data_IF_243307624426
#
_entry.id   IF_243307624426
#
_cell.length_a   1.000
_cell.length_b   1.000
_cell.length_c   1.000
_cell.angle_alpha   90.00
_cell.angle_beta   90.00
_cell.angle_gamma   90.00
#
_symmetry.space_group_name_H-M   'P 1'
#
loop_
_entity.id
_entity.type
_entity.pdbx_description
1 polymer ?
#
# COMPACT_ATOMS: atom_id res chain seq x y z
N UNK A 1 30.18 -30.12 -4.74
CA UNK A 1 30.10 -29.05 -5.72
C UNK A 1 29.08 -28.94 -6.24
N UNK A 2 28.18 -30.09 -7.09
CA UNK A 2 27.05 -29.68 -7.68
C UNK A 2 25.89 -29.49 -7.57
N UNK A 3 25.51 -29.84 -6.32
CA UNK A 3 24.27 -28.91 -5.60
C UNK A 3 24.03 -27.38 -5.65
N UNK A 4 25.20 -26.99 -4.93
CA UNK A 4 25.76 -25.53 -4.68
C UNK A 4 25.68 -24.82 -5.78
N UNK A 5 26.19 -25.27 -6.76
CA UNK A 5 26.35 -24.56 -8.23
C UNK A 5 25.12 -24.68 -8.75
N UNK A 6 23.90 -25.69 -8.77
CA UNK A 6 22.92 -25.90 -9.23
C UNK A 6 21.83 -24.45 -8.94
N UNK A 7 21.85 -24.56 -7.21
CA UNK A 7 21.56 -23.82 -6.37
C UNK A 7 21.18 -22.04 -6.80
N UNK A 8 23.15 -22.08 -7.38
CA UNK A 8 22.99 -20.65 -7.61
C UNK A 8 22.93 -20.17 -8.80
N UNK A 9 22.59 -20.90 -10.29
CA UNK A 9 22.63 -21.29 -11.45
C UNK A 9 20.81 -21.01 -11.38
N UNK A 10 20.05 -21.85 -10.41
CA UNK A 10 18.62 -21.27 -10.55
C UNK A 10 18.35 -19.82 -9.86
N UNK A 11 19.36 -19.43 -8.78
CA UNK A 11 18.67 -18.66 -8.22
C UNK A 11 19.16 -17.06 -9.20
N UNK A 12 20.22 -17.03 -9.95
CA UNK A 12 20.74 -16.19 -11.06
C UNK A 12 19.71 -15.63 -11.93
N UNK A 13 19.25 -17.37 -12.27
CA UNK A 13 18.29 -17.54 -13.52
C UNK A 13 17.24 -16.80 -13.47
N UNK A 14 16.53 -17.14 -11.74
CA UNK A 14 14.99 -16.10 -11.04
C UNK A 14 15.46 -14.55 -11.11
N UNK A 15 16.29 -14.29 -10.62
CA UNK A 15 16.84 -12.88 -10.30
C UNK A 15 16.84 -12.22 -11.90
N UNK A 16 17.54 -12.71 -12.87
CA UNK A 16 17.90 -12.02 -14.13
C UNK A 16 16.84 -12.78 -15.32
N UNK A 17 16.32 -13.50 -14.97
CA UNK A 17 15.49 -14.20 -16.27
C UNK A 17 14.16 -13.61 -16.88
N UNK A 18 13.28 -12.59 -15.19
CA UNK A 18 11.90 -12.34 -15.88
C UNK A 18 11.40 -11.67 -14.42
N UNK A 19 11.02 -10.10 -14.86
CA UNK A 19 10.25 -9.35 -13.61
C UNK A 19 9.17 -10.16 -12.81
N UNK A 20 9.38 -10.50 -11.67
CA UNK A 20 8.64 -11.05 -10.61
C UNK A 20 7.04 -10.28 -10.12
N UNK A 21 6.58 -10.45 -9.34
CA UNK A 21 5.52 -9.82 -8.46
C UNK A 21 4.90 -8.60 -9.20
N UNK A 22 4.17 -8.54 -10.51
CA UNK A 22 3.95 -7.64 -11.13
C UNK A 22 2.35 -7.41 -9.99
N UNK A 23 1.50 -8.40 -10.19
CA UNK A 23 0.15 -7.71 -9.84
C UNK A 23 0.54 -7.19 -8.60
N UNK A 24 1.34 -7.89 -7.45
CA UNK A 24 1.20 -7.51 -5.90
C UNK A 24 2.50 -6.25 -5.72
N UNK A 25 3.09 -5.72 -6.85
CA UNK A 25 3.38 -4.67 -6.49
C UNK A 25 2.72 -3.33 -7.22
N UNK A 26 2.12 -3.94 -8.34
CA UNK A 26 0.69 -3.03 -9.11
C UNK A 26 -0.58 -2.77 -7.27
N UNK A 27 -0.82 -3.65 -6.80
CA UNK A 27 -1.71 -3.45 -5.90
C UNK A 27 -0.93 -2.82 -4.75
N UNK A 28 0.17 -3.34 -4.14
CA UNK A 28 1.20 -1.99 -2.86
C UNK A 28 1.18 -0.97 -3.62
N UNK A 29 1.54 -0.46 -4.63
CA UNK A 29 1.36 0.82 -5.22
C UNK A 29 0.19 1.62 -5.04
N UNK A 30 -1.35 0.65 -5.40
CA UNK A 30 -2.30 1.73 -5.04
C UNK A 30 -2.44 1.77 -3.72
N UNK A 31 -1.96 0.51 -2.71
CA UNK A 31 -2.48 0.82 -1.33
C UNK A 31 -1.83 1.80 -0.51
N UNK A 32 -0.12 2.00 -1.08
CA UNK A 32 0.87 3.14 -0.67
C UNK A 32 -0.11 4.36 -1.20
N UNK A 33 -0.28 4.64 -2.24
CA UNK A 33 -1.02 5.82 -3.11
C UNK A 33 -2.40 6.11 -1.94
N UNK A 34 -2.83 4.92 -1.65
CA UNK A 34 -4.54 5.77 -0.83
C UNK A 34 -3.65 5.90 0.27
N UNK A 35 -2.81 5.31 0.96
CA UNK A 35 -2.08 5.44 2.50
C UNK A 35 -1.51 6.88 2.55
N UNK A 36 -1.14 7.66 1.53
CA UNK A 36 -0.31 8.87 1.91
C UNK A 36 -1.40 9.61 1.28
N UNK A 37 -2.01 9.30 0.22
CA UNK A 37 -2.90 10.74 -0.09
C UNK A 37 -3.98 10.93 1.08
N UNK A 38 -4.41 9.91 2.06
CA UNK A 38 -5.37 10.04 2.67
C UNK A 38 -4.96 10.81 3.70
N UNK A 39 -3.50 9.89 4.24
CA UNK A 39 -2.58 11.13 5.13
C UNK A 39 -2.63 12.27 5.31
N UNK A 40 -2.13 12.79 3.65
CA UNK A 40 -1.57 14.09 3.79
C UNK A 40 -3.04 15.10 3.53
N UNK A 41 -4.22 13.99 2.89
CA UNK A 41 -5.77 15.06 3.38
C UNK A 41 -6.19 15.16 4.48
N UNK A 42 -6.06 14.31 5.62
CA UNK A 42 -6.62 14.64 6.88
C UNK A 42 -5.83 15.20 7.71
N UNK A 43 -4.60 15.02 7.36
CA UNK A 43 -3.86 16.24 8.19
C UNK A 43 -3.48 17.47 7.40
N UNK A 44 -4.43 18.11 6.12
CA UNK A 44 -4.52 18.60 5.80
C UNK A 44 -4.23 19.99 6.62
N UNK A 45 -5.39 20.19 7.23
CA UNK A 45 -5.75 21.58 8.05
C UNK A 45 -4.71 21.41 9.40
N UNK A 46 -4.36 20.88 9.60
CA UNK A 46 -3.08 20.91 10.74
C UNK A 46 -1.34 20.92 10.40
N UNK A 47 -1.24 20.88 8.90
CA UNK A 47 0.31 20.44 8.89
C UNK A 47 0.73 21.42 8.97
N UNK A 48 0.39 23.01 9.25
CA UNK A 48 1.48 23.96 9.37
C UNK A 48 2.01 23.81 10.99
N UNK A 49 0.79 23.01 12.19
CA UNK A 49 1.33 22.29 12.68
C UNK A 49 2.00 21.16 13.14
N UNK A 50 1.82 20.32 12.33
CA UNK A 50 2.52 18.98 12.44
C UNK A 50 3.68 19.29 11.86
N UNK A 51 4.34 19.76 10.38
CA UNK A 51 5.41 20.09 9.95
C UNK A 51 5.96 21.05 9.52
N UNK A 52 4.73 22.35 9.49
CA UNK A 52 5.32 23.54 8.67
C UNK A 52 5.49 24.14 10.01
N UNK A 53 5.80 25.61 9.56
CA UNK A 53 5.68 27.11 9.98
C UNK A 53 5.40 26.90 11.46
N UNK A 54 4.50 26.18 12.23
CA UNK A 54 4.56 26.56 13.57
C UNK A 54 5.09 25.11 14.18
N UNK A 55 5.81 24.20 13.67
CA UNK A 55 6.40 23.29 14.01
C UNK A 55 7.85 23.31 14.35
N UNK A 56 8.14 24.57 14.60
CA UNK A 56 9.56 24.70 14.76
C UNK A 56 9.81 24.53 16.08
N UNK A 57 9.30 24.57 17.61
CA UNK A 57 9.09 23.81 18.70
C UNK A 57 9.94 22.58 18.48
N UNK A 58 9.91 21.78 17.61
CA UNK A 58 10.63 20.44 17.45
C UNK A 58 11.50 20.20 16.75
N UNK A 59 12.54 21.93 15.83
CA UNK A 59 13.91 21.70 15.85
C UNK A 59 14.74 21.11 16.39
N UNK A 60 14.75 21.26 17.87
CA UNK A 60 16.06 21.08 18.35
C UNK A 60 16.02 19.37 18.45
N UNK A 61 15.32 18.83 18.60
CA UNK A 61 15.05 17.05 18.60
C UNK A 61 15.57 16.94 16.95
N UNK A 62 14.30 17.56 15.89
CA UNK A 62 14.97 17.04 14.73
C UNK A 62 15.79 17.27 14.55
N UNK A 63 17.07 18.14 13.99
CA UNK A 63 18.16 18.75 14.02
C UNK A 63 19.58 17.34 15.04
N UNK A 64 18.78 16.97 15.98
CA UNK A 64 19.60 15.47 16.50
C UNK A 64 20.24 14.77 15.30
N UNK A 65 19.11 14.20 14.61
CA UNK A 65 18.97 13.42 13.45
C UNK A 65 19.30 14.03 12.27
N UNK A 66 20.72 14.01 12.19
CA UNK A 66 21.39 14.17 11.01
C UNK A 66 21.13 14.32 9.89
N UNK A 67 20.34 14.32 8.61
CA UNK A 67 19.59 13.77 7.63
C UNK A 67 20.67 14.49 6.18
N UNK A 68 20.37 14.15 4.79
CA UNK A 68 21.29 14.17 4.27
C UNK A 68 20.82 15.65 3.53
N UNK A 69 21.33 16.59 3.61
CA UNK A 69 20.99 17.77 2.57
C UNK A 69 19.93 17.91 1.72
N UNK A 70 19.66 16.69 0.95
CA UNK A 70 18.68 17.00 -0.35
C UNK A 70 17.16 16.37 0.75
N UNK A 71 16.98 16.23 1.71
CA UNK A 71 15.72 15.80 1.89
C UNK A 71 15.47 17.28 2.65
N UNK A 72 16.09 17.91 3.40
CA UNK A 72 16.11 19.12 4.21
C UNK A 72 15.49 20.36 3.52
N UNK A 73 15.77 20.52 2.57
CA UNK A 73 15.58 21.63 1.99
C UNK A 73 14.07 21.65 0.57
N UNK A 74 13.39 20.45 0.96
CA UNK A 74 12.12 20.30 -0.01
C UNK A 74 10.79 20.75 1.22
N UNK A 75 11.00 20.34 2.18
CA UNK A 75 10.03 21.71 3.26
C UNK A 75 10.55 22.81 3.85
N UNK A 76 10.65 23.68 3.30
CA UNK A 76 11.27 25.32 4.26
C UNK A 76 9.89 25.50 5.55
N UNK A 77 10.69 25.51 7.04
CA UNK A 77 9.68 26.34 7.76
C UNK A 77 9.60 27.74 7.96
N UNK A 78 10.55 28.56 7.24
CA UNK A 78 10.86 29.84 6.76
C UNK A 78 9.48 30.93 5.95
N UNK A 79 8.82 30.14 5.13
CA UNK A 79 7.56 30.24 4.46
C UNK A 79 6.56 29.36 4.47
N UNK A 80 5.98 29.75 4.93
CA UNK A 80 4.07 29.16 4.74
C UNK A 80 3.72 28.88 4.02
N UNK A 81 3.52 29.66 2.41
CA UNK A 81 3.57 29.91 1.17
C UNK A 81 4.26 28.95 0.85
N UNK A 82 5.88 28.77 0.43
CA UNK A 82 6.49 27.69 0.36
C UNK A 82 6.37 26.20 0.76
N UNK A 83 6.36 26.03 1.97
CA UNK A 83 5.89 25.16 2.52
C UNK A 83 4.62 24.56 1.58
N UNK A 84 3.03 25.30 2.18
CA UNK A 84 2.26 25.11 1.39
C UNK A 84 1.78 24.32 -0.50
N UNK A 85 3.29 24.86 -1.41
CA UNK A 85 3.78 24.90 -2.34
C UNK A 85 4.14 23.29 -2.38
N UNK A 86 5.20 22.56 -1.59
CA UNK A 86 5.78 21.63 -1.05
C UNK A 86 4.63 20.43 -0.92
N UNK A 87 3.73 21.03 0.33
CA UNK A 87 2.91 20.11 0.52
C UNK A 87 1.56 19.62 -0.42
N UNK A 88 1.11 20.80 -1.21
CA UNK A 88 0.62 20.29 -2.39
C UNK A 88 1.02 19.56 -3.30
N UNK A 89 2.35 19.84 -3.66
CA UNK A 89 3.24 19.26 -4.47
C UNK A 89 3.51 17.50 -4.45
N UNK A 90 3.66 17.35 -2.74
CA UNK A 90 3.52 15.92 -2.19
C UNK A 90 2.13 14.94 -2.49
N UNK A 91 0.93 16.27 -2.14
CA UNK A 91 0.15 15.80 -2.27
C UNK A 91 -0.42 15.06 -4.26
N UNK A 92 0.05 15.73 -5.04
CA UNK A 92 -0.25 15.52 -6.37
C UNK A 92 0.28 14.24 -6.73
N UNK A 93 2.11 13.96 -6.26
CA UNK A 93 2.90 13.37 -6.34
C UNK A 93 2.38 11.80 -5.99
N UNK A 94 1.71 12.11 -4.79
CA UNK A 94 0.97 10.88 -4.20
C UNK A 94 -0.27 10.09 -5.10
N UNK A 95 -1.43 11.08 -5.82
CA UNK A 95 -2.29 11.02 -6.55
C UNK A 95 -1.50 10.47 -8.26
N UNK A 96 -0.56 10.59 -8.33
CA UNK A 96 -0.05 10.42 -9.57
C UNK A 96 1.14 8.85 -9.28
N UNK A 97 1.50 8.94 -8.37
CA UNK A 97 1.93 7.34 -7.85
C UNK A 97 0.87 6.19 -7.82
N UNK A 98 -0.22 6.92 -6.98
CA UNK A 98 -1.63 5.85 -6.85
C UNK A 98 -2.39 5.60 -8.22
N UNK A 99 -2.17 6.41 -9.23
CA UNK A 99 -2.89 6.15 -10.84
C UNK A 99 -2.04 5.20 -11.70
N UNK A 100 -0.24 5.61 -11.28
CA UNK A 100 0.76 5.37 -11.61
C UNK A 100 1.17 5.33 -12.87
N UNK A 101 1.31 6.82 -13.08
CA UNK A 101 1.43 7.82 -14.47
C UNK A 101 2.82 8.06 -13.29
N UNK A 102 3.88 7.69 -15.06
CA UNK A 102 5.02 7.53 -14.94
C UNK A 102 5.96 7.58 -13.58
N UNK A 103 5.48 6.22 -13.07
CA UNK A 103 5.94 6.20 -11.69
C UNK A 103 7.51 5.96 -11.77
N UNK A 104 8.48 5.19 -12.88
CA UNK A 104 9.38 5.70 -12.88
C UNK A 104 10.12 6.98 -12.31
N UNK A 105 9.72 7.68 -12.56
CA UNK A 105 10.14 9.21 -12.09
C UNK A 105 9.10 9.47 -11.00
N UNK A 106 8.10 9.27 -10.99
CA UNK A 106 7.54 9.92 -9.82
C UNK A 106 8.16 9.05 -8.26
N UNK A 107 8.20 7.81 -8.41
CA UNK A 107 8.36 7.50 -7.38
C UNK A 107 9.87 7.81 -6.24
N UNK A 108 10.68 7.93 -7.14
CA UNK A 108 12.00 8.72 -6.52
C UNK A 108 11.71 10.42 -6.16
N UNK A 109 11.15 11.06 -6.98
CA UNK A 109 10.71 12.23 -6.45
C UNK A 109 9.51 12.08 -5.20
N UNK A 110 8.68 11.24 -5.28
CA UNK A 110 7.75 11.00 -3.94
C UNK A 110 8.64 10.54 -2.83
N UNK A 111 9.77 9.47 -3.03
CA UNK A 111 10.33 9.06 -1.74
C UNK A 111 11.40 10.65 -1.61
N UNK A 112 12.06 11.81 -2.26
CA UNK A 112 12.63 12.53 -1.76
C UNK A 112 11.32 13.37 -0.84
N UNK A 113 10.22 13.94 -1.33
CA UNK A 113 9.46 14.66 -0.91
C UNK A 113 8.79 13.98 0.70
N UNK A 114 8.88 12.45 0.75
CA UNK A 114 7.89 11.93 1.59
C UNK A 114 8.59 11.78 2.32
N UNK A 115 10.32 11.52 2.25
CA UNK A 115 11.04 11.76 3.69
C UNK A 115 11.93 13.01 4.15
N UNK A 116 11.35 14.07 3.22
CA UNK A 116 11.96 15.76 3.11
C UNK A 116 10.69 15.92 4.06
N UNK A 117 9.39 15.59 4.75
CA UNK A 117 8.31 16.01 5.22
C UNK A 117 8.60 15.69 6.59
N UNK A 118 8.95 14.18 6.60
CA UNK A 118 9.82 13.40 8.01
C UNK A 118 10.72 13.89 8.35
N UNK A 119 11.24 15.07 7.81
CA UNK A 119 12.54 15.25 8.71
C UNK A 119 12.04 16.66 9.31
N UNK A 120 10.88 16.94 9.15
CA UNK A 120 10.84 18.34 9.56
C UNK A 120 9.88 18.01 11.33
N UNK A 121 9.56 16.59 11.25
CA UNK A 121 9.16 16.00 12.53
C UNK A 121 8.93 14.71 12.63
N UNK A 122 10.02 14.91 14.04
CA UNK A 122 10.27 13.70 14.37
C UNK A 122 9.29 12.68 15.62
N UNK A 123 8.47 13.51 16.10
CA UNK A 123 7.54 13.43 17.02
C UNK A 123 6.43 12.55 16.48
N UNK A 124 5.74 12.76 15.38
CA UNK A 124 4.82 12.42 14.47
C UNK A 124 4.89 10.73 14.04
N UNK A 125 5.66 10.28 13.69
CA UNK A 125 6.75 9.33 12.98
C UNK A 125 6.05 8.15 14.11
N UNK A 126 5.77 7.22 13.13
CA UNK A 126 5.16 5.95 13.73
C UNK A 126 5.87 4.90 12.70
N UNK A 127 6.25 3.42 12.92
CA UNK A 127 6.47 2.52 12.59
C UNK A 127 6.09 2.62 10.85
N UNK A 128 4.87 2.91 10.81
CA UNK A 128 4.13 2.87 9.28
C UNK A 128 5.25 3.62 7.80
N UNK A 129 5.56 5.07 8.61
CA UNK A 129 5.82 6.04 7.95
C UNK A 129 7.89 5.11 8.15
N UNK A 130 8.30 4.52 8.78
CA UNK A 130 9.30 4.28 9.04
C UNK A 130 9.23 2.84 8.26
N UNK A 131 8.52 1.67 7.68
CA UNK A 131 8.97 0.93 6.93
C UNK A 131 8.35 1.33 5.46
N UNK A 132 7.46 2.46 5.07
CA UNK A 132 6.99 3.23 3.88
C UNK A 132 8.03 3.95 3.44
N UNK A 133 9.51 4.33 4.50
CA UNK A 133 10.43 4.97 3.46
C UNK A 133 11.64 4.27 3.21
N UNK A 134 11.74 3.29 3.93
CA UNK A 134 12.85 2.13 3.97
C UNK A 134 12.29 1.20 2.19
N UNK A 135 10.96 1.06 2.72
CA UNK A 135 10.40 -0.02 1.34
C UNK A 135 10.40 1.51 -0.34
N UNK A 136 10.02 2.09 0.12
CA UNK A 136 10.00 3.33 -1.00
C UNK A 136 11.23 3.23 -1.76
N UNK A 137 12.34 3.50 -0.61
CA UNK A 137 13.72 3.47 -1.52
C UNK A 137 14.07 2.11 -2.49
N UNK A 138 13.50 0.64 -1.99
CA UNK A 138 13.55 -0.11 -2.32
C UNK A 138 12.80 -0.32 -3.99
N UNK A 139 11.57 0.68 -3.53
CA UNK A 139 10.67 0.43 -5.07
C UNK A 139 10.89 1.55 -5.86
N UNK A 140 11.97 2.27 -5.85
CA UNK A 140 12.93 3.25 -6.98
C UNK A 140 13.36 2.37 -7.72
N UNK A 141 13.72 0.63 -7.82
CA UNK A 141 13.68 0.11 -8.33
C UNK A 141 12.87 -1.26 -9.11
N UNK A 142 11.82 -0.96 -8.85
CA UNK A 142 10.70 -1.70 -8.98
C UNK A 142 9.68 -1.43 -9.88
N UNK A 143 9.33 -2.42 -10.82
CA UNK A 143 8.49 -1.88 -11.55
C UNK A 143 6.97 -1.98 -11.10
N UNK A 144 6.67 -0.89 -11.09
CA UNK A 144 5.19 -0.46 -9.97
C UNK A 144 4.03 -0.29 -11.07
N UNK A 145 3.97 -0.18 -12.46
CA UNK A 145 2.92 -0.02 -13.27
C UNK A 145 2.94 -0.74 -14.00
N UNK A 146 3.39 -1.99 -14.15
CA UNK A 146 2.80 -3.28 -15.19
C UNK A 146 1.56 -3.76 -15.02
N UNK A 147 0.44 -3.55 -14.12
CA UNK A 147 -0.69 -3.83 -13.60
C UNK A 147 -1.37 -2.18 -13.28
N UNK A 148 -3.12 -2.43 -14.10
CA UNK A 148 -4.09 -1.28 -13.03
C UNK A 148 -3.49 0.08 -12.61
N UNK A 149 -2.25 0.92 -14.20
CA UNK A 149 -1.86 1.78 -13.98
C UNK A 149 -1.91 2.73 -15.03
N UNK A 150 -2.25 4.03 -15.06
CA UNK A 150 -2.25 4.45 -16.49
C UNK A 150 -0.80 4.33 -17.64
N UNK A 151 0.17 4.19 -17.07
CA UNK A 151 1.23 3.26 -17.74
C UNK A 151 0.72 2.59 -18.44
N UNK A 152 0.55 1.14 -17.75
CA UNK A 152 0.33 0.38 -18.90
C UNK A 152 -1.25 0.42 -19.39
N UNK A 153 -2.34 0.93 -19.36
CA UNK A 153 -3.47 1.41 -20.59
C UNK A 153 -2.92 2.03 -21.14
N UNK A 154 -1.59 3.33 -21.16
CA UNK A 154 -1.07 3.46 -22.66
C UNK A 154 -0.44 3.11 -23.12
N UNK A 155 0.20 2.16 -22.58
CA UNK A 155 1.28 1.23 -23.43
C UNK A 155 0.23 0.25 -24.22
N UNK A 156 -0.50 -0.06 -23.82
CA UNK A 156 -1.77 -1.60 -24.47
C UNK A 156 -2.12 -0.69 -25.70
N UNK A 157 -2.90 1.09 -25.51
CA UNK A 157 -3.66 1.82 -26.18
C UNK A 157 -2.75 2.39 -27.15
N UNK A 158 -0.69 2.48 -27.06
CA UNK A 158 -0.05 2.92 -28.22
C UNK A 158 0.39 1.45 -29.56
N UNK A 159 -0.27 0.50 -29.01
CA UNK A 159 0.74 -0.68 -29.60
C UNK A 159 2.32 -1.11 -28.99
N UNK A 160 2.64 -0.44 -27.87
CA UNK A 160 4.08 -0.08 -27.98
C UNK A 160 4.57 -1.09 -26.71
N UNK A 161 5.27 -2.27 -27.15
CA UNK A 161 6.28 -2.63 -26.14
C UNK A 161 6.67 -1.38 -25.27
N UNK A 162 7.49 -2.13 -23.67
CA UNK A 162 7.75 -1.41 -22.91
C UNK A 162 9.06 -0.09 -23.54
N UNK A 163 9.27 0.99 -23.44
CA UNK A 163 10.65 1.18 -24.38
C UNK A 163 11.52 1.25 -23.12
N UNK A 164 12.33 1.20 -22.96
CA UNK A 164 13.67 0.84 -22.41
C UNK A 164 13.89 2.82 -22.57
N UNK A 165 13.89 3.03 -20.92
CA UNK A 165 14.72 5.04 -20.76
C UNK A 165 15.45 5.18 -21.65
N UNK A 166 16.75 4.85 -21.81
CA UNK A 166 17.98 4.81 -22.66
C UNK A 166 18.06 4.53 -23.73
N UNK A 167 18.24 4.60 -25.24
CA UNK A 167 18.42 4.03 -26.27
C UNK A 167 19.90 3.98 -26.61
N UNK A 168 20.23 2.99 -27.21
CA UNK A 168 21.74 3.02 -28.29
C UNK A 168 22.37 2.70 -27.01
N UNK A 169 23.24 3.31 -27.21
CA UNK A 169 24.81 2.58 -26.46
C UNK A 169 24.41 2.93 -24.70
N UNK A 170 23.46 3.78 -24.46
CA UNK A 170 23.15 3.59 -22.96
C UNK A 170 22.18 2.80 -22.80
N UNK A 171 21.62 2.05 -23.54
CA UNK A 171 20.60 0.67 -23.04
C UNK A 171 20.96 0.36 -22.06
N UNK A 172 20.22 0.35 -21.16
CA UNK A 172 20.30 -0.80 -19.77
C UNK A 172 19.83 -1.98 -20.24
N UNK A 173 20.56 -3.27 -20.06
CA UNK A 173 20.24 -4.20 -20.19
C UNK A 173 18.93 -4.71 -19.80
N UNK A 174 18.20 -5.56 -20.52
CA UNK A 174 16.72 -6.44 -20.06
C UNK A 174 17.32 -7.37 -18.51
N UNK A 175 18.88 -7.89 -18.14
CA UNK A 175 18.63 -8.43 -17.40
C UNK A 175 18.89 -7.78 -15.89
N UNK A 176 19.21 -6.92 -16.27
CA UNK A 176 19.78 -5.47 -15.23
C UNK A 176 18.68 -5.20 -14.52
N UNK A 177 17.63 -4.80 -15.45
CA UNK A 177 16.65 -4.32 -15.28
C UNK A 177 15.14 -5.29 -14.69
N UNK A 178 15.47 -6.27 -14.70
CA UNK A 178 15.17 -7.51 -14.44
C UNK A 178 15.63 -8.09 -12.79
N UNK A 179 16.98 -7.73 -12.68
CA UNK A 179 17.80 -8.18 -10.93
C UNK A 179 17.34 -6.75 -10.48
N UNK A 180 17.20 -5.48 -10.92
CA UNK A 180 16.43 -4.67 -9.82
C UNK A 180 15.27 -4.98 -9.84
N UNK A 181 14.27 -5.09 -10.29
CA UNK A 181 13.23 -5.55 -10.15
C UNK A 181 12.92 -5.86 -8.52
N UNK A 182 13.55 -7.47 -9.32
CA UNK A 182 13.47 -8.63 -8.36
C UNK A 182 13.94 -8.55 -6.99
N UNK A 183 15.39 -7.69 -6.88
CA UNK A 183 16.29 -7.86 -5.62
C UNK A 183 15.17 -6.64 -4.74
N UNK A 184 14.53 -5.49 -5.58
CA UNK A 184 13.46 -4.86 -5.09
C UNK A 184 12.24 -5.50 -4.34
N UNK A 185 11.91 -6.45 -4.69
CA UNK A 185 11.07 -7.78 -4.38
C UNK A 185 11.52 -8.51 -2.86
N UNK A 186 12.30 -8.99 -3.05
CA UNK A 186 13.43 -9.31 -2.08
C UNK A 186 13.67 -8.61 -0.71
N UNK A 187 14.06 -7.24 -1.09
CA UNK A 187 14.17 -6.56 0.29
C UNK A 187 13.37 -6.16 0.85
N UNK A 188 11.99 -5.82 -0.10
CA UNK A 188 10.62 -5.51 0.84
C UNK A 188 9.92 -6.93 1.38
N UNK A 189 10.54 -8.05 0.68
CA UNK A 189 10.43 -9.40 1.79
C UNK A 189 11.05 -9.63 3.04
N UNK A 190 12.29 -8.88 2.97
CA UNK A 190 13.51 -9.47 4.08
C UNK A 190 12.57 -8.31 5.37
N UNK A 191 12.41 -7.50 4.66
CA UNK A 191 12.54 -6.32 5.97
C UNK A 191 10.85 -6.31 6.36
N UNK A 192 10.09 -7.05 5.66
CA UNK A 192 8.65 -7.45 6.41
C UNK A 192 8.90 -9.11 7.42
N UNK A 193 9.82 -9.44 6.52
CA UNK A 193 9.74 -10.72 7.63
C UNK A 193 11.01 -9.97 8.67
N UNK A 194 11.90 -9.35 8.71
CA UNK A 194 12.09 -9.07 10.06
C UNK A 194 11.28 -7.87 10.94
N UNK A 195 10.19 -7.22 10.14
CA UNK A 195 9.21 -6.62 10.91
C UNK A 195 8.41 -7.31 11.40
N UNK A 196 8.19 -8.47 11.14
CA UNK A 196 7.34 -9.34 12.33
C UNK A 196 7.68 -10.08 12.85
N UNK A 197 9.28 -11.22 12.26
CA UNK A 197 10.36 -11.67 13.69
C UNK A 197 10.19 -10.78 14.78
N UNK A 198 10.88 -9.67 14.55
CA UNK A 198 11.10 -8.59 15.49
C UNK A 198 10.05 -8.32 16.17
N UNK A 199 9.19 -7.89 16.10
CA UNK A 199 7.74 -7.50 16.48
C UNK A 199 7.36 -8.94 17.34
N UNK A 200 7.33 -10.43 17.16
CA UNK A 200 6.98 -11.15 17.81
C UNK A 200 8.14 -11.18 18.89
N UNK A 201 9.33 -10.98 18.76
CA UNK A 201 10.28 -11.55 19.86
C UNK A 201 10.14 -10.19 21.25
N UNK A 202 9.99 -9.04 20.62
CA UNK A 202 9.31 -7.35 21.12
C UNK A 202 8.40 -7.85 22.37
N UNK A 203 7.47 -8.71 21.84
CA UNK A 203 5.93 -8.32 22.16
C UNK A 203 6.18 -9.79 23.37
N UNK A 204 7.04 -10.96 23.24
CA UNK A 204 6.96 -11.70 23.92
C UNK A 204 7.77 -11.47 25.18
N UNK A 205 8.68 -10.10 25.14
CA UNK A 205 9.17 -9.67 25.94
C UNK A 205 8.57 -9.60 27.28
N UNK A 206 7.48 -8.52 27.10
CA UNK A 206 6.46 -8.15 27.82
C UNK A 206 5.59 -8.86 28.70
N UNK A 207 5.15 -8.27 29.42
CA UNK A 207 4.50 -10.26 30.38
C UNK A 207 2.96 -10.16 29.79
N UNK A 208 2.52 -8.99 29.64
CA UNK A 208 0.82 -8.48 29.13
C UNK A 208 0.54 -9.41 27.62
N UNK A 209 2.09 -9.65 26.54
CA UNK A 209 1.94 -10.89 25.51
C UNK A 209 1.78 -11.96 26.52
N UNK A 210 2.54 -12.44 27.39
CA UNK A 210 2.85 -13.39 27.85
C UNK A 210 1.62 -13.71 28.60
N UNK A 211 0.65 -13.31 29.43
CA UNK A 211 -0.75 -13.33 29.82
C UNK A 211 -1.74 -13.21 29.05
N UNK A 212 -1.55 -12.95 27.58
CA UNK A 212 -2.68 -13.03 27.23
C UNK A 212 -3.54 -11.83 27.06
N UNK A 213 -3.25 -10.70 28.28
CA UNK A 213 -3.78 -9.73 27.84
C UNK A 213 -3.18 -8.29 27.47
N UNK A 214 -2.17 -8.31 26.26
CA UNK A 214 -1.92 -7.14 25.49
C UNK A 214 -2.64 -6.37 25.05
N UNK A 215 -3.80 -7.60 23.98
CA UNK A 215 -5.09 -6.71 23.08
C UNK A 215 -5.77 -5.79 23.85
N UNK A 216 -6.33 -6.61 25.25
CA UNK A 216 -7.07 -5.65 26.04
C UNK A 216 -6.22 -4.47 26.20
N UNK A 217 -5.39 -3.96 26.75
CA UNK A 217 -4.62 -2.63 26.96
C UNK A 217 -4.61 -1.86 25.63
N UNK A 218 -4.65 -2.65 24.47
CA UNK A 218 -4.64 -1.83 23.27
C UNK A 218 -6.02 -1.27 23.38
N UNK A 219 -6.86 -1.77 23.63
CA UNK A 219 -8.05 -1.29 23.31
C UNK A 219 -9.26 -0.40 23.46
N UNK A 220 -8.41 -0.56 25.53
CA UNK A 220 -8.77 0.72 26.46
C UNK A 220 -7.79 2.71 26.25
N UNK A 221 -6.32 2.13 25.75
CA UNK A 221 -6.23 3.63 25.73
C UNK A 221 -6.62 4.32 25.02
N UNK A 222 -7.01 5.25 25.37
CA UNK A 222 -7.81 6.38 24.67
C UNK A 222 -7.63 7.03 23.61
N UNK A 223 -6.05 7.02 23.84
CA UNK A 223 -5.43 7.94 22.40
C UNK A 223 -6.03 7.03 20.90
N UNK A 224 -5.89 5.43 21.14
CA UNK A 224 -6.27 4.57 20.06
C UNK A 224 -7.46 4.33 20.17
N UNK A 225 -8.52 4.95 20.17
CA UNK A 225 -10.34 4.53 20.16
C UNK A 225 -10.49 5.25 19.60
N UNK A 226 -10.66 5.25 17.82
CA UNK A 226 -11.66 6.00 17.30
C UNK A 226 -12.68 5.79 17.09
N UNK A 227 -13.48 4.28 18.04
CA UNK A 227 -14.61 3.94 18.03
C UNK A 227 -14.89 3.36 19.70
N UNK A 228 -15.06 4.19 20.24
CA UNK A 228 -14.85 3.86 21.66
C UNK A 228 -15.71 2.33 22.20
N UNK A 229 -17.12 2.41 21.65
CA UNK A 229 -18.13 1.45 21.62
C UNK A 229 -17.84 -0.13 21.74
N UNK A 230 -17.34 -0.24 20.18
CA UNK A 230 -16.66 -1.15 19.24
C UNK A 230 -15.52 -1.54 20.23
N UNK A 231 -14.10 -1.14 20.59
CA UNK A 231 -13.44 -1.34 21.50
C UNK A 231 -13.89 -1.91 22.70
N UNK A 232 -14.83 -1.31 23.62
CA UNK A 232 -15.65 -1.66 24.73
C UNK A 232 -15.88 -3.11 24.16
N UNK A 233 -17.19 -3.20 23.61
CA UNK A 233 -17.48 -4.44 23.32
C UNK A 233 -16.13 -5.42 23.03
N UNK A 234 -15.11 -5.54 22.07
CA UNK A 234 -14.77 -6.63 21.83
C UNK A 234 -13.56 -6.68 22.76
N UNK A 235 -13.39 -5.69 23.81
CA UNK A 235 -12.55 -6.37 25.33
C UNK A 235 -13.52 -7.47 26.67
N UNK A 236 -14.48 -6.74 26.30
CA UNK A 236 -15.53 -7.93 26.64
C UNK A 236 -15.63 -9.07 26.65
N UNK A 237 -15.21 -9.56 25.22
CA UNK A 237 -15.12 -11.07 25.13
C UNK A 237 -13.70 -11.69 24.95
N UNK A 238 -13.34 -12.26 26.05
CA UNK A 238 -11.97 -12.47 27.00
C UNK A 238 -11.43 -13.42 25.63
N UNK A 239 -12.26 -14.48 25.38
CA UNK A 239 -11.49 -15.41 24.33
C UNK A 239 -11.29 -14.71 22.95
N UNK A 240 -11.67 -13.85 22.80
CA UNK A 240 -11.19 -13.17 21.26
C UNK A 240 -9.95 -11.76 21.84
N UNK A 241 -10.20 -11.38 22.84
CA UNK A 241 -8.57 -11.14 23.27
C UNK A 241 -7.61 -11.48 23.67
N UNK A 242 -7.62 -13.21 23.76
CA UNK A 242 -6.70 -13.84 24.42
C UNK A 242 -5.97 -14.31 23.00
N UNK A 243 -7.01 -14.70 22.03
CA UNK A 243 -6.93 -15.29 21.01
C UNK A 243 -5.87 -14.51 19.75
N UNK A 244 -6.88 -12.93 19.70
CA UNK A 244 -6.24 -12.07 18.89
C UNK A 244 -4.46 -12.02 19.94
N UNK A 245 -4.54 -11.60 20.61
CA UNK A 245 -3.05 -11.44 21.56
C UNK A 245 -1.98 -12.76 21.19
N UNK A 246 -2.14 -13.95 22.00
CA UNK A 246 -1.16 -15.25 21.22
C UNK A 246 -1.24 -15.20 19.62
N UNK A 247 -1.93 -14.79 18.69
CA UNK A 247 -2.24 -15.37 17.34
C UNK A 247 -1.41 -14.28 16.58
N UNK A 248 -1.82 -13.06 17.00
CA UNK A 248 -0.50 -11.67 16.56
C UNK A 248 1.05 -12.06 17.07
N UNK A 249 1.04 -12.36 17.77
CA UNK A 249 2.77 -12.89 18.54
C UNK A 249 3.39 -14.53 17.82
N UNK A 250 2.11 -15.05 17.42
CA UNK A 250 3.12 -16.69 16.87
C UNK A 250 2.85 -16.58 15.80
N UNK A 251 1.85 -16.36 15.00
CA UNK A 251 1.91 -16.16 12.69
C UNK A 251 3.05 -14.98 12.93
N UNK A 252 2.92 -14.05 13.45
CA UNK A 252 4.15 -12.99 13.04
C UNK A 252 5.60 -13.30 13.28
N UNK A 253 6.52 -14.07 14.98
CA UNK A 253 6.74 -14.95 14.72
C UNK A 253 7.38 -15.93 13.61
N UNK A 254 6.50 -16.76 13.49
CA UNK A 254 6.74 -17.97 12.46
C UNK A 254 6.72 -17.47 10.81
N UNK A 255 6.52 -16.42 11.08
CA UNK A 255 5.99 -15.65 9.86
C UNK A 255 7.18 -16.32 8.39
N UNK A 256 8.28 -16.19 8.66
CA UNK A 256 9.47 -16.56 7.44
C UNK A 256 9.14 -17.93 7.11
N UNK A 257 8.92 -18.82 8.23
CA UNK A 257 8.93 -20.23 7.82
C UNK A 257 7.12 -20.47 7.32
N UNK A 258 5.98 -20.10 8.31
CA UNK A 258 4.52 -20.19 7.59
C UNK A 258 4.62 -19.78 6.13
N UNK A 259 5.43 -19.04 5.48
CA UNK A 259 5.35 -18.84 3.98
C UNK A 259 6.08 -19.42 3.31
N UNK A 260 6.77 -20.31 3.48
CA UNK A 260 7.60 -21.25 2.64
C UNK A 260 6.74 -22.22 1.89
N UNK A 261 5.38 -22.71 2.77
CA UNK A 261 4.62 -23.73 2.30
C UNK A 261 3.27 -23.17 2.14
N UNK A 262 2.47 -23.80 0.83
CA UNK A 262 1.39 -23.28 0.62
C UNK A 262 0.52 -22.84 1.27
N UNK A 263 -0.21 -23.96 1.96
CA UNK A 263 -1.58 -23.87 2.96
C UNK A 263 -1.45 -23.33 4.16
N UNK A 264 -0.37 -22.97 4.47
CA UNK A 264 0.28 -21.96 6.35
C UNK A 264 0.40 -20.69 5.35
N UNK A 265 1.43 -20.90 4.03
CA UNK A 265 1.46 -19.05 3.75
C UNK A 265 -0.32 -18.49 3.24
N UNK A 266 -1.02 -18.96 3.10
CA UNK A 266 -2.62 -18.57 2.61
C UNK A 266 -3.00 -18.27 4.28
N UNK A 267 -2.62 -19.11 5.13
CA UNK A 267 -3.87 -19.29 6.54
C UNK A 267 -2.76 -17.61 6.92
N UNK A 268 -1.27 -17.93 6.55
CA UNK A 268 -0.77 -16.47 7.90
C UNK A 268 -0.80 -15.16 6.65
N UNK A 269 -1.11 -15.25 5.81
CA UNK A 269 -1.07 -14.15 4.70
C UNK A 269 -2.61 -13.40 4.77
N UNK A 270 -3.64 -14.45 4.92
CA UNK A 270 -5.20 -14.53 5.49
C UNK A 270 -5.18 -13.75 6.93
N UNK A 271 -4.69 -14.15 7.84
CA UNK A 271 -4.66 -13.79 9.09
C UNK A 271 -3.45 -12.25 9.38
N UNK A 272 -2.50 -11.96 8.78
CA UNK A 272 -2.02 -10.59 8.92
C UNK A 272 -2.64 -9.71 8.56
N UNK A 273 -3.09 -9.80 6.83
CA UNK A 273 -4.14 -9.20 6.60
C UNK A 273 -5.45 -8.48 7.71
N UNK A 274 -6.01 -9.80 7.75
CA UNK A 274 -6.75 -9.33 8.57
C UNK A 274 -6.67 -8.95 9.91
N UNK A 275 -5.39 -8.84 10.56
CA UNK A 275 -5.13 -8.15 12.10
C UNK A 275 -5.06 -6.89 11.88
N UNK A 276 -4.14 -6.94 10.36
CA UNK A 276 -3.81 -4.97 10.08
C UNK A 276 -4.99 -4.74 9.74
N UNK A 277 -6.31 -4.69 9.42
CA UNK A 277 -7.39 -4.40 9.14
C UNK A 277 -8.20 -4.21 10.38
N UNK A 278 -7.67 -4.49 11.55
CA UNK A 278 -8.27 -5.02 12.77
C UNK A 278 -7.73 -3.75 13.60
N UNK A 279 -5.97 -3.99 13.49
CA UNK A 279 -5.36 -2.61 14.01
C UNK A 279 -5.85 -1.35 13.10
N UNK A 280 -6.27 -1.30 12.20
CA UNK A 280 -6.58 0.11 11.34
C UNK A 280 -8.05 0.51 11.64
N UNK A 281 -9.01 -1.10 12.16
CA UNK A 281 -10.31 -0.51 12.86
C UNK A 281 -10.11 -0.14 14.55
N UNK A 282 -9.93 -0.74 14.65
CA UNK A 282 -9.71 -0.36 16.27
C UNK A 282 -8.62 0.56 16.75
N UNK A 283 -7.73 0.57 16.36
CA UNK A 283 -6.49 1.55 16.64
C UNK A 283 -6.66 2.87 15.87
N UNK A 284 -7.38 3.04 14.95
CA UNK A 284 -7.62 4.03 14.60
C UNK A 284 -6.06 4.46 13.46
N UNK A 285 -5.33 3.32 13.38
CA UNK A 285 -3.63 3.20 12.20
C UNK A 285 -3.72 2.76 11.50
N UNK A 286 -4.81 3.45 10.30
CA UNK A 286 -5.09 3.08 8.19
C UNK A 286 -3.90 3.11 8.13
N UNK A 287 -3.12 4.33 7.87
CA UNK A 287 -1.89 4.56 7.28
C UNK A 287 -0.64 3.36 7.51
N UNK A 288 -0.34 3.15 8.69
CA UNK A 288 0.08 2.21 8.82
C UNK A 288 -0.32 0.50 9.00
N UNK A 289 -1.60 0.22 9.19
CA UNK A 289 -2.36 -1.51 8.56
C UNK A 289 -2.13 -1.02 6.78
N UNK A 290 -2.33 0.14 5.98
CA UNK A 290 -2.31 -0.26 4.43
C UNK A 290 -1.08 -0.59 4.14
N UNK A 291 0.02 -0.12 4.94
CA UNK A 291 1.53 0.14 4.55
C UNK A 291 1.74 -1.58 4.41
N UNK A 292 1.42 -2.43 5.86
CA UNK A 292 1.23 -3.68 5.99
C UNK A 292 1.21 -4.75 4.80
N UNK A 293 -0.40 -4.38 4.85
CA UNK A 293 -1.02 -4.83 3.62
C UNK A 293 -0.27 -4.92 3.05
N UNK A 294 -0.06 -3.64 1.95
CA UNK A 294 0.86 -4.02 1.25
C UNK A 294 1.56 -5.12 0.24
N UNK A 295 2.83 -4.68 2.24
CA UNK A 295 3.55 -5.80 1.77
C UNK A 295 3.57 -6.92 1.85
N UNK A 296 2.38 -7.47 2.61
CA UNK A 296 1.96 -8.87 2.39
C UNK A 296 1.67 -9.92 1.83
N UNK A 297 0.67 -8.69 0.51
CA UNK A 297 0.74 -8.95 -1.05
C UNK A 297 1.84 -9.32 -1.57
N UNK A 298 3.04 -8.62 -1.38
CA UNK A 298 4.03 -9.40 -2.16
C UNK A 298 4.02 -11.15 -1.76
N UNK A 299 3.95 -11.81 -1.27
CA UNK A 299 3.54 -12.74 -0.69
C UNK A 299 2.42 -14.12 -1.89
N UNK A 300 1.57 -12.72 -2.43
CA UNK A 300 0.38 -13.61 -2.85
C UNK A 300 1.04 -13.51 -4.38
N UNK A 301 0.92 -14.82 -4.84
CA UNK A 301 1.51 -15.85 -6.30
C UNK A 301 0.84 -14.70 -7.12
N UNK A 302 1.26 -14.53 -8.13
CA UNK A 302 0.84 -13.91 -9.74
C UNK A 302 -0.49 -14.99 -10.05
N UNK A 303 -0.30 -16.26 -9.92
CA UNK A 303 -1.23 -17.06 -10.23
C UNK A 303 -2.70 -16.59 -9.27
N UNK A 304 -2.68 -16.82 -8.44
CA UNK A 304 -3.90 -16.15 -7.55
C UNK A 304 -4.50 -15.03 -7.88
N UNK A 305 -3.42 -14.03 -8.19
CA UNK A 305 -4.15 -12.72 -9.03
C UNK A 305 -4.74 -12.92 -10.14
N UNK A 306 -4.59 -13.78 -10.92
CA UNK A 306 -4.94 -14.02 -12.29
C UNK A 306 -6.26 -14.60 -11.90
N UNK A 307 -6.67 -15.95 -11.26
CA UNK A 307 -7.44 -16.46 -10.73
C UNK A 307 -8.58 -15.97 -10.04
N UNK A 308 -8.26 -14.24 -8.72
CA UNK A 308 -9.32 -14.29 -8.29
C UNK A 308 -9.83 -12.84 -9.34
N UNK A 309 -8.93 -12.31 -10.44
CA UNK A 309 -9.76 -11.38 -11.28
C UNK A 309 -10.19 -12.36 -12.46
N UNK A 310 -10.32 -13.51 -12.65
CA UNK A 310 -10.81 -14.26 -13.72
C UNK A 310 -12.38 -14.70 -12.98
N UNK A 311 -12.35 -15.07 -11.86
CA UNK A 311 -13.94 -14.98 -10.74
C UNK A 311 -14.44 -13.90 -10.47
N UNK A 312 -13.42 -12.42 -10.57
CA UNK A 312 -14.57 -11.14 -10.49
C UNK A 312 -15.42 -10.93 -12.18
N UNK A 313 -14.48 -11.46 -12.86
CA UNK A 313 -15.46 -11.08 -14.34
C UNK A 313 -16.30 -11.66 -14.57
N UNK A 314 -15.97 -13.06 -14.12
CA UNK A 314 -17.65 -14.26 -14.21
C UNK A 314 -18.63 -13.91 -13.36
N UNK A 315 -18.57 -13.32 -11.89
CA UNK A 315 -19.65 -13.45 -10.92
C UNK A 315 -19.98 -11.34 -11.61
N UNK A 316 -19.01 -10.38 -12.31
CA UNK A 316 -19.95 -9.58 -13.43
C UNK A 316 -20.22 -10.05 -13.80
N UNK A 317 -20.00 -10.76 -15.29
CA UNK A 317 -21.28 -11.39 -15.98
C UNK A 317 -22.27 -12.02 -15.31
N UNK A 318 -22.56 -12.54 -14.60
CA UNK A 318 -23.61 -12.97 -13.71
C UNK A 318 -24.65 -11.75 -13.19
N UNK A 319 -23.68 -11.27 -12.68
CA UNK A 319 -24.50 -10.11 -11.94
C UNK A 319 -25.17 -8.93 -12.94
N UNK A 320 -24.71 -8.66 -14.33
CA UNK A 320 -25.05 -8.31 -15.35
C UNK A 320 -26.00 -8.76 -15.89
N UNK A 321 -26.09 -9.98 -15.81
CA UNK A 321 -27.21 -10.86 -16.62
C UNK A 321 -28.42 -10.88 -15.71
N UNK A 322 -28.44 -11.07 -14.55
CA UNK A 322 -29.44 -10.35 -13.24
C UNK A 322 -29.92 -9.35 -13.50
N UNK A 323 -29.51 -8.13 -13.68
CA UNK A 323 -29.57 -6.85 -13.82
C UNK A 323 -30.53 -6.53 -14.68
N UNK A 324 -31.74 -6.06 -14.63
CA UNK A 324 -32.59 -5.40 -15.96
C UNK A 324 -31.92 -4.94 -16.90
N UNK A 325 -32.17 -5.11 -18.49
CA UNK A 325 -31.56 -4.40 -19.06
C UNK A 325 -31.89 -2.81 -19.21
N UNK A 326 -31.78 -1.89 -18.23
CA UNK A 326 -33.04 -0.48 -18.62
C UNK A 326 -33.09 0.12 -19.60
N UNK A 327 -32.17 -0.55 -21.22
CA UNK A 327 -32.59 0.28 -21.95
C UNK A 327 -33.70 -0.31 -23.15
N UNK A 328 -34.09 -1.48 -22.15
CA UNK A 328 -35.01 -2.22 -22.90
C UNK A 328 -36.73 -1.64 -22.41
N UNK A 329 -36.60 -1.11 -20.66
CA UNK A 329 -38.06 -1.12 -20.03
C UNK A 329 -38.37 0.72 -20.54
N UNK A 330 -37.08 1.27 -21.31
CA UNK A 330 -37.54 2.73 -21.86
C UNK A 330 -38.01 3.13 -23.18
N UNK A 331 -37.79 1.87 -24.20
CA UNK A 331 -38.36 1.76 -25.26
C UNK A 331 -39.93 1.28 -25.26
N UNK A 332 -40.30 0.57 -24.45
CA UNK A 332 -41.44 -0.09 -24.03
C UNK A 332 -42.14 1.12 -23.87
N UNK A 333 -42.15 1.88 -23.12
CA UNK A 333 -43.24 2.79 -22.66
C UNK A 333 -43.13 4.35 -23.56
N UNK A 334 -42.03 4.64 -24.72
CA UNK A 334 -42.00 5.47 -25.60
C UNK A 334 -43.16 4.84 -26.47
N UNK A 335 -43.39 3.42 -27.01
CA UNK A 335 -43.80 2.42 -27.88
C UNK A 335 -45.01 2.93 -27.56
N UNK A 336 -45.65 2.37 -25.90
CA UNK A 336 -47.16 2.39 -25.16
C UNK A 336 -48.07 4.03 -25.45
N UNK A 337 -47.49 5.15 -25.84
CA UNK A 337 -47.80 6.30 -25.41
C UNK A 337 -48.67 6.66 -26.86
N UNK A 338 -50.52 6.82 -26.69
CA UNK A 338 -51.24 6.53 -28.15
C UNK A 338 -51.14 7.97 -28.45
N UNK A 339 -50.64 8.04 -29.74
CA UNK A 339 -50.90 9.13 -30.43
C UNK A 339 -52.36 9.52 -30.25
N UNK A 340 -52.08 10.95 -29.82
CA UNK A 340 -52.68 11.75 -29.83
C UNK A 340 -53.62 12.14 -31.07
N UNK A 341 -54.54 11.81 -31.91
CA UNK A 341 -55.13 12.23 -33.35
C UNK A 341 -56.21 14.03 -33.02
N UNK A 342 -55.15 15.03 -33.01
CA UNK A 342 -56.15 16.39 -32.82
C UNK A 342 -56.70 16.51 -34.30
N UNK A 343 -58.03 16.27 -34.67
CA UNK A 343 -58.70 16.02 -35.27
C UNK A 343 -59.37 17.65 -35.07
N UNK A 344 -59.55 18.58 -35.83
CA UNK A 344 -60.55 19.87 -35.96
C UNK A 344 -60.72 20.97 -35.65
N UNK A 345 -60.11 21.91 -36.06
CA UNK A 345 -60.59 23.19 -36.54
C UNK A 345 -61.75 22.81 -37.59
N UNK A 346 -62.92 24.13 -37.32
CA UNK A 346 -62.86 25.30 -36.79
C UNK A 346 -64.49 25.97 -36.09
N UNK A 347 -64.23 27.20 -35.46
CA UNK A 347 -65.34 28.78 -35.99
C UNK A 347 -64.70 29.55 -35.21
#
# INVERSE_FOLDING_TARGET
MNAVRTGFDRFTGWVTGAKHAGYSLSALRILYGIAIVSFLLTSLADRHYLWGVASRWVDPEARRRAWFPLFEVVFTKDSAFLFDLAYGALIVLGVLFLIGWQTRFVTPVLLVFWVGLATNSTVLTNGGDTILRITLLFLVFANLSRHWSVDAWLARRRGREPRPLLRGRLAIPEWLGNAANNTAVLLCGYQIMLVYVNSGIYKLMGPEWREGTAFYYSLVLDVFRPFPALSDLAWQIAPFVWVATFLSVWVQLLFPVLVLWRPTRIVALGFTILMHLGIGLFLGLWPFSLAMIALDLLFVRDRTWVATGRWATHAGGVLRQLLPDRSASVGREAAERPVTTAAGSPS
#
